data_IF_021381268095
#
_entry.id   IF_021381268095
#
_cell.length_a   1.000
_cell.length_b   1.000
_cell.length_c   1.000
_cell.angle_alpha   90.00
_cell.angle_beta   90.00
_cell.angle_gamma   90.00
#
_symmetry.space_group_name_H-M   'P 1'
#
loop_
_entity.id
_entity.type
_entity.pdbx_description
1 polymer ?
#
# COMPACT_ATOMS: atom_id res chain seq x y z
N UNK A 1 -1.46 -15.42 -29.43
CA UNK A 1 -0.87 -15.98 -28.18
C UNK A 1 -1.26 -17.66 -28.07
N UNK A 2 -0.92 -18.76 -28.38
CA UNK A 2 -1.83 -20.08 -27.62
C UNK A 2 -2.01 -20.32 -26.35
N UNK A 3 -2.32 -21.37 -26.03
CA UNK A 3 -2.11 -21.38 -24.64
C UNK A 3 -1.09 -21.70 -23.90
N UNK A 4 -0.34 -22.81 -25.10
CA UNK A 4 0.32 -23.39 -24.81
C UNK A 4 1.86 -22.28 -24.71
N UNK A 5 1.98 -21.45 -25.39
CA UNK A 5 2.79 -20.40 -24.86
C UNK A 5 2.41 -18.86 -23.54
N UNK A 6 1.55 -19.10 -23.28
CA UNK A 6 0.92 -18.73 -21.39
C UNK A 6 1.20 -19.95 -20.55
N UNK A 7 1.27 -20.92 -20.56
CA UNK A 7 2.06 -21.96 -20.15
C UNK A 7 3.35 -21.71 -19.92
N UNK A 8 4.14 -22.20 -20.74
CA UNK A 8 5.48 -21.42 -20.70
C UNK A 8 5.90 -20.35 -20.37
N UNK A 9 5.58 -18.85 -20.47
CA UNK A 9 5.60 -17.93 -19.99
C UNK A 9 5.63 -17.75 -18.56
N UNK A 10 4.16 -19.23 -18.34
CA UNK A 10 4.23 -18.59 -16.53
C UNK A 10 5.33 -19.21 -16.10
N UNK A 11 5.54 -20.65 -16.16
CA UNK A 11 6.58 -21.59 -15.70
C UNK A 11 7.89 -20.54 -15.67
N UNK A 12 8.32 -20.33 -17.06
CA UNK A 12 9.66 -19.84 -16.99
C UNK A 12 9.42 -18.33 -16.13
N UNK A 13 8.67 -17.72 -16.02
CA UNK A 13 8.03 -16.36 -14.56
C UNK A 13 8.30 -17.45 -13.06
N UNK A 14 7.80 -18.66 -13.14
CA UNK A 14 7.35 -18.89 -11.87
C UNK A 14 9.56 -19.50 -11.19
N UNK A 15 10.22 -20.34 -12.11
CA UNK A 15 11.40 -20.50 -12.48
C UNK A 15 12.07 -19.12 -12.01
N UNK A 16 12.06 -18.02 -12.61
CA UNK A 16 12.35 -16.62 -12.25
C UNK A 16 12.59 -16.35 -11.12
N UNK A 17 11.06 -16.22 -10.44
CA UNK A 17 11.00 -16.13 -8.84
C UNK A 17 11.29 -16.79 -8.14
N UNK A 18 11.82 -17.96 -8.33
CA UNK A 18 12.57 -18.86 -7.40
C UNK A 18 13.68 -18.68 -7.52
N UNK A 19 14.41 -17.84 -8.39
CA UNK A 19 15.96 -17.91 -8.17
C UNK A 19 16.41 -16.61 -8.14
N UNK A 20 15.10 -15.73 -7.77
CA UNK A 20 16.01 -14.22 -7.13
C UNK A 20 15.78 -14.17 -5.98
N UNK A 21 17.02 -13.47 -4.96
CA UNK A 21 16.83 -13.44 -3.45
C UNK A 21 15.77 -12.83 -3.06
N UNK A 22 15.28 -12.95 -1.82
CA UNK A 22 14.36 -12.54 -1.19
C UNK A 22 14.55 -10.96 -0.56
N UNK A 23 13.68 -10.34 -0.74
CA UNK A 23 14.32 -8.79 -0.18
C UNK A 23 13.62 -8.38 0.99
N UNK A 24 13.76 -7.92 2.00
CA UNK A 24 13.26 -7.50 3.25
C UNK A 24 13.68 -5.84 3.10
N UNK A 25 12.48 -5.15 3.50
CA UNK A 25 12.46 -3.47 3.49
C UNK A 25 12.26 -3.74 5.63
N UNK A 26 13.11 -2.38 5.93
CA UNK A 26 12.70 -1.63 7.08
C UNK A 26 12.32 -0.08 6.59
N UNK A 27 10.95 0.06 7.02
CA UNK A 27 10.48 1.34 6.88
C UNK A 27 10.33 2.32 7.55
N UNK A 28 11.04 3.48 7.76
CA UNK A 28 10.96 4.32 9.04
C UNK A 28 10.12 5.86 9.02
N UNK A 29 9.41 6.18 9.79
CA UNK A 29 9.32 7.69 9.43
C UNK A 29 9.99 8.87 9.26
N UNK A 30 11.10 8.87 10.23
CA UNK A 30 12.33 9.54 9.86
C UNK A 30 13.98 9.38 10.18
N UNK A 31 14.75 10.17 10.37
CA UNK A 31 15.72 9.13 10.53
C UNK A 31 16.25 9.22 12.24
N UNK A 32 17.15 8.27 12.84
CA UNK A 32 17.31 8.24 14.20
C UNK A 32 16.10 7.27 14.74
N UNK A 33 15.12 6.64 14.27
CA UNK A 33 14.07 5.44 14.70
C UNK A 33 14.72 4.03 14.45
N UNK A 34 16.26 4.02 14.34
CA UNK A 34 16.89 3.20 14.76
C UNK A 34 16.92 1.76 13.93
N UNK A 35 16.62 2.62 12.57
CA UNK A 35 16.57 1.49 11.46
C UNK A 35 18.06 0.66 11.13
N UNK A 36 19.15 1.13 11.05
CA UNK A 36 20.17 0.23 10.97
C UNK A 36 20.85 -0.49 12.47
N UNK A 37 20.40 0.21 13.79
CA UNK A 37 20.59 -0.55 14.37
C UNK A 37 19.47 -1.85 14.72
N UNK A 38 18.62 -1.88 14.29
CA UNK A 38 17.93 -2.99 14.18
C UNK A 38 18.40 -4.11 13.03
N UNK A 39 17.97 -3.54 11.93
CA UNK A 39 19.19 -4.44 10.94
C UNK A 39 20.12 -5.05 11.04
N UNK A 40 21.22 -4.08 11.63
CA UNK A 40 22.51 -5.24 12.81
C UNK A 40 21.76 -6.26 13.81
N UNK A 41 21.03 -6.28 14.69
CA UNK A 41 20.80 -6.58 15.57
C UNK A 41 20.18 -8.32 14.95
N UNK A 42 19.46 -8.09 13.53
CA UNK A 42 18.72 -8.76 12.96
C UNK A 42 20.11 -9.43 12.04
N UNK A 43 20.70 -8.87 11.57
CA UNK A 43 22.27 -9.80 11.33
C UNK A 43 23.18 -10.83 12.11
N UNK A 44 22.99 -10.29 13.35
CA UNK A 44 23.62 -10.81 14.38
C UNK A 44 22.79 -12.18 14.63
N UNK A 45 21.33 -12.47 14.78
CA UNK A 45 20.19 -13.31 14.82
C UNK A 45 20.67 -14.47 14.10
N UNK A 46 20.59 -13.99 12.50
CA UNK A 46 21.00 -14.76 11.50
C UNK A 46 22.05 -15.37 11.54
N UNK A 47 23.24 -14.56 12.02
CA UNK A 47 24.87 -14.93 12.13
C UNK A 47 24.72 -16.14 13.12
N UNK A 48 24.20 -15.73 14.37
CA UNK A 48 23.82 -16.86 15.16
C UNK A 48 23.61 -18.42 15.08
N UNK A 49 22.48 -17.86 13.99
CA UNK A 49 21.58 -19.58 13.43
C UNK A 49 22.15 -20.10 12.50
N UNK A 50 23.31 -19.72 12.02
CA UNK A 50 24.25 -20.20 10.73
C UNK A 50 24.22 -19.78 9.40
N UNK A 51 23.71 -18.67 9.25
CA UNK A 51 22.95 -18.05 8.10
C UNK A 51 24.41 -17.16 7.96
N UNK A 52 24.90 -17.79 6.54
CA UNK A 52 25.99 -16.40 6.03
C UNK A 52 25.33 -15.35 5.77
N UNK A 53 25.58 -14.49 6.57
CA UNK A 53 25.53 -12.37 6.35
C UNK A 53 26.43 -12.48 6.10
N UNK A 54 26.72 -11.12 5.15
CA UNK A 54 27.67 -9.80 5.11
C UNK A 54 26.63 -8.66 5.20
N UNK A 55 28.16 -8.12 6.13
CA UNK A 55 27.19 -6.12 5.93
C UNK A 55 28.11 -5.48 4.34
N UNK A 56 27.22 -5.32 3.45
CA UNK A 56 27.27 -4.75 2.08
C UNK A 56 28.09 -3.02 2.20
N UNK A 57 26.65 -2.50 3.21
CA UNK A 57 26.63 -1.33 3.56
C UNK A 57 26.49 -0.80 4.81
N UNK A 58 26.72 0.02 5.81
CA UNK A 58 25.90 0.69 6.70
C UNK A 58 26.59 1.69 6.81
N UNK A 59 26.06 2.93 7.34
CA UNK A 59 25.94 4.45 7.67
C UNK A 59 25.93 4.21 9.51
N UNK A 60 27.48 4.49 10.01
CA UNK A 60 26.78 4.16 11.88
C UNK A 60 26.39 5.78 11.89
N UNK A 61 27.06 6.67 11.24
CA UNK A 61 27.11 8.05 11.75
C UNK A 61 28.06 8.32 13.05
N UNK A 62 28.43 7.72 13.40
CA UNK A 62 29.92 7.49 14.53
C UNK A 62 28.62 7.27 16.01
N UNK A 63 27.26 6.73 15.65
CA UNK A 63 26.95 6.13 16.95
C UNK A 63 27.61 5.08 17.28
N UNK A 64 28.31 4.88 18.41
CA UNK A 64 28.91 4.58 18.91
C UNK A 64 28.14 2.70 19.71
N UNK A 65 27.17 2.80 20.05
CA UNK A 65 25.87 1.49 19.95
C UNK A 65 25.59 0.89 18.46
N UNK A 66 25.69 1.91 17.73
CA UNK A 66 25.66 0.91 15.84
C UNK A 66 27.06 0.55 16.00
N UNK A 67 28.01 1.22 16.18
CA UNK A 67 29.77 0.67 15.61
C UNK A 67 29.49 -0.37 16.87
N UNK A 68 29.20 -0.66 17.80
CA UNK A 68 29.34 -1.77 19.15
C UNK A 68 28.96 -2.97 18.15
N UNK A 69 27.48 -2.70 17.28
CA UNK A 69 26.95 -3.40 16.99
C UNK A 69 27.15 -4.71 15.61
N UNK A 70 28.22 -3.46 15.26
CA UNK A 70 29.07 -3.93 13.75
C UNK A 70 29.66 -4.72 14.19
N UNK A 71 30.08 -4.34 14.89
CA UNK A 71 31.56 -5.17 15.39
C UNK A 71 30.93 -6.76 15.68
N UNK A 72 32.09 -7.91 14.70
CA UNK A 72 31.98 -9.26 14.91
C UNK A 72 31.02 -9.58 13.94
N UNK A 73 30.41 -8.29 12.90
CA UNK A 73 29.71 -9.10 11.97
C UNK A 73 30.52 -9.13 10.44
N UNK A 74 30.66 -9.79 9.69
CA UNK A 74 31.16 -9.96 8.32
C UNK A 74 31.20 -8.99 7.32
N UNK A 75 32.40 -8.03 7.20
CA UNK A 75 31.95 -6.83 6.63
C UNK A 75 32.42 -7.32 4.81
N UNK A 76 31.97 -6.65 3.94
CA UNK A 76 32.30 -6.74 2.54
C UNK A 76 33.56 -5.45 2.54
N UNK A 77 34.43 -5.69 2.08
CA UNK A 77 35.63 -4.02 2.38
C UNK A 77 34.79 -3.17 1.11
N UNK A 78 34.75 -1.76 1.50
CA UNK A 78 33.88 -1.07 0.66
C UNK A 78 34.86 -0.17 -0.88
N UNK A 79 34.14 -0.16 -1.74
CA UNK A 79 35.26 0.41 -3.18
C UNK A 79 35.52 1.59 -2.68
N UNK A 80 37.00 1.97 -3.38
CA UNK A 80 37.15 3.05 -2.90
C UNK A 80 37.24 3.74 -4.67
N UNK A 81 36.65 5.00 -4.62
CA UNK A 81 36.65 5.58 -6.01
C UNK A 81 36.86 6.76 -5.92
N UNK A 82 37.83 7.47 -6.76
CA UNK A 82 38.33 8.57 -6.92
C UNK A 82 37.47 9.94 -8.12
N UNK A 83 36.67 10.49 -7.49
CA UNK A 83 35.68 10.74 -8.37
C UNK A 83 36.36 13.00 -8.03
N UNK A 84 36.30 13.60 -8.84
CA UNK A 84 36.83 15.08 -8.92
C UNK A 84 37.89 15.56 -7.47
N UNK A 85 39.17 14.84 -7.76
CA UNK A 85 40.12 14.69 -6.90
C UNK A 85 39.84 14.39 -5.05
N UNK A 86 38.54 13.75 -4.89
CA UNK A 86 38.55 13.37 -3.81
C UNK A 86 38.67 11.75 -4.01
N UNK A 87 38.72 10.74 -2.73
CA UNK A 87 38.50 9.48 -2.51
C UNK A 87 37.73 9.25 -1.82
N UNK A 88 36.24 8.94 -2.07
CA UNK A 88 35.28 8.34 -1.94
C UNK A 88 34.98 6.96 -1.70
N UNK A 89 33.91 6.16 -1.09
CA UNK A 89 33.75 4.95 -0.40
C UNK A 89 32.35 4.85 -0.99
N UNK A 90 32.46 3.61 -1.44
CA UNK A 90 30.57 3.17 -2.28
C UNK A 90 30.90 1.28 -2.01
N UNK A 91 29.56 1.43 -2.10
CA UNK A 91 29.23 -0.72 -1.94
C UNK A 91 29.56 -1.12 -3.18
N UNK A 92 31.06 -2.33 -2.66
CA UNK A 92 31.45 -3.17 -3.23
C UNK A 92 30.26 -4.57 -4.14
N UNK A 93 29.44 -3.88 -4.81
CA UNK A 93 28.46 -4.93 -5.70
C UNK A 93 29.12 -6.10 -6.02
N UNK A 94 30.40 -6.16 -7.18
CA UNK A 94 30.24 -7.14 -7.30
C UNK A 94 31.48 -8.20 -6.31
N UNK A 95 32.19 -7.52 -5.12
CA UNK A 95 32.35 -8.09 -4.40
C UNK A 95 30.93 -8.93 -3.57
N UNK A 96 29.95 -8.52 -3.69
CA UNK A 96 28.87 -8.95 -2.87
C UNK A 96 28.81 -10.15 -3.55
N UNK A 97 28.69 -10.23 -5.10
CA UNK A 97 27.80 -11.03 -6.06
C UNK A 97 29.09 -12.03 -6.00
N UNK A 98 29.77 -11.87 -5.82
CA UNK A 98 31.20 -12.51 -6.12
C UNK A 98 31.54 -13.82 -4.96
N UNK A 99 31.12 -13.13 -3.55
CA UNK A 99 31.15 -13.80 -2.15
C UNK A 99 29.72 -14.83 -2.40
N UNK A 100 28.92 -14.19 -2.58
CA UNK A 100 27.34 -14.71 -2.66
C UNK A 100 27.13 -15.50 -1.19
N UNK A 101 26.82 -14.73 -0.38
CA UNK A 101 26.25 -14.88 0.95
C UNK A 101 24.60 -14.97 0.57
N UNK A 102 24.62 -15.63 1.81
CA UNK A 102 23.11 -16.00 1.84
C UNK A 102 21.77 -14.47 1.77
N UNK A 103 22.89 -13.72 2.80
CA UNK A 103 22.26 -12.56 3.34
C UNK A 103 23.55 -11.25 3.55
N UNK A 104 22.66 -10.15 2.68
CA UNK A 104 23.77 -9.04 2.34
C UNK A 104 22.55 -8.42 3.41
N UNK A 105 23.44 -7.07 3.88
CA UNK A 105 22.91 -6.10 4.51
C UNK A 105 23.15 -5.05 3.95
N UNK A 106 22.28 -3.90 3.47
CA UNK A 106 22.23 -2.89 2.62
C UNK A 106 21.68 -1.23 3.33
N UNK A 107 22.47 -0.51 3.65
CA UNK A 107 21.27 0.77 4.30
C UNK A 107 21.40 1.63 3.33
N UNK A 108 20.74 2.56 3.83
CA UNK A 108 20.52 4.13 3.09
C UNK A 108 19.56 3.74 1.21
N UNK A 109 18.85 2.71 1.22
CA UNK A 109 18.00 2.20 -0.28
C UNK A 109 18.22 3.77 -0.93
N UNK A 110 17.94 4.74 -0.52
CA UNK A 110 17.48 5.81 -1.64
C UNK A 110 18.87 6.79 -1.93
N UNK A 111 19.84 6.29 -1.61
CA UNK A 111 21.38 6.45 -1.19
C UNK A 111 21.51 6.53 -2.96
N UNK A 112 22.16 7.85 -3.85
CA UNK A 112 22.64 8.40 -4.76
C UNK A 112 24.29 7.86 -5.11
N UNK A 113 24.42 6.88 -5.73
CA UNK A 113 25.39 6.21 -6.00
C UNK A 113 26.60 7.50 -6.59
N UNK A 114 27.89 7.71 -6.09
CA UNK A 114 29.12 8.42 -6.65
C UNK A 114 29.04 8.11 -7.81
N UNK A 115 29.14 9.18 -8.86
CA UNK A 115 29.42 9.27 -10.35
C UNK A 115 30.54 8.56 -10.18
N UNK A 116 30.61 8.05 -11.98
CA UNK A 116 31.09 6.43 -12.27
C UNK A 116 30.83 5.33 -11.86
N UNK A 117 30.10 5.21 -10.67
CA UNK A 117 29.30 4.20 -10.46
C UNK A 117 28.56 3.52 -11.48
N UNK A 118 28.69 2.02 -11.51
CA UNK A 118 27.54 1.26 -12.67
C UNK A 118 26.40 1.96 -12.89
N UNK A 119 25.81 2.15 -11.54
CA UNK A 119 24.27 2.32 -11.19
C UNK A 119 24.03 3.84 -10.87
N UNK A 120 23.56 4.50 -11.06
CA UNK A 120 22.75 5.78 -10.63
C UNK A 120 22.33 5.62 -8.82
N UNK A 121 21.69 4.82 -8.56
CA UNK A 121 20.70 4.67 -6.89
C UNK A 121 20.86 3.17 -6.68
N UNK A 122 21.79 3.17 -5.29
CA UNK A 122 22.09 2.23 -4.62
C UNK A 122 20.39 0.96 -4.36
N UNK A 123 19.53 1.58 -4.47
CA UNK A 123 18.40 0.58 -4.89
C UNK A 123 18.54 -0.34 -6.41
N UNK A 124 19.17 0.34 -7.61
CA UNK A 124 19.76 -0.32 -8.07
C UNK A 124 20.83 -1.58 -8.13
N UNK A 125 21.39 -0.87 -7.39
CA UNK A 125 22.60 -2.23 -6.64
C UNK A 125 22.01 -3.14 -5.75
N UNK A 126 20.92 -3.01 -5.04
CA UNK A 126 20.17 -3.98 -4.41
C UNK A 126 19.02 -4.86 -5.78
N UNK A 127 18.75 -4.22 -6.68
CA UNK A 127 18.04 -4.63 -7.60
C UNK A 127 19.19 -6.12 -8.22
N UNK A 128 20.32 -5.14 -8.07
CA UNK A 128 21.36 -6.82 -9.03
C UNK A 128 21.64 -7.76 -7.90
N UNK A 129 21.79 -7.56 -7.06
CA UNK A 129 22.12 -8.48 -5.87
C UNK A 129 20.97 -9.05 -5.55
N UNK A 130 19.75 -8.97 -5.24
CA UNK A 130 18.40 -9.82 -5.64
C UNK A 130 19.13 -10.74 -6.90
N UNK A 131 19.08 -10.22 -8.06
CA UNK A 131 19.04 -10.93 -9.53
C UNK A 131 20.01 -12.04 -9.79
N UNK A 132 21.27 -11.76 -8.77
CA UNK A 132 21.99 -12.45 -8.68
C UNK A 132 21.45 -13.66 -7.27
N UNK A 133 20.59 -14.05 -6.77
CA UNK A 133 19.56 -14.41 -6.00
C UNK A 133 20.03 -14.13 -4.74
N UNK A 134 20.92 -13.73 -4.20
CA UNK A 134 20.82 -13.08 -2.66
C UNK A 134 19.95 -12.64 -2.19
N UNK A 135 20.05 -12.94 -1.16
CA UNK A 135 18.77 -12.23 -0.15
C UNK A 135 19.55 -10.91 0.32
N UNK A 136 18.51 -9.44 0.34
CA UNK A 136 18.84 -8.33 0.94
C UNK A 136 17.92 -7.90 1.50
N UNK A 137 18.48 -7.00 3.18
CA UNK A 137 17.84 -6.60 4.46
C UNK A 137 18.33 -5.01 3.92
N UNK A 138 17.23 -4.01 3.78
CA UNK A 138 17.91 -3.37 3.98
C UNK A 138 16.70 -2.21 4.51
N UNK A 139 16.79 -0.55 4.66
CA UNK A 139 16.10 0.10 5.42
C UNK A 139 16.06 1.47 4.43
N UNK A 140 15.20 1.78 4.70
CA UNK A 140 14.54 2.96 3.77
C UNK A 140 13.42 4.12 4.70
N UNK A 141 13.88 5.53 4.63
CA UNK A 141 12.92 6.58 5.30
C UNK A 141 11.15 6.82 4.53
N UNK A 142 10.74 7.03 4.38
CA UNK A 142 8.99 7.67 4.27
C UNK A 142 9.22 8.94 2.98
N UNK A 143 10.08 10.02 3.47
CA UNK A 143 10.67 10.48 2.97
C UNK A 143 11.45 10.79 1.23
N UNK A 144 11.77 9.27 1.80
CA UNK A 144 12.71 9.20 0.15
C UNK A 144 11.34 8.14 -0.53
N UNK A 145 10.29 7.86 -0.50
CA UNK A 145 9.34 7.27 -0.94
C UNK A 145 8.79 8.29 -2.34
N UNK A 146 8.36 7.41 -3.49
CA UNK A 146 8.38 8.94 -4.56
C UNK A 146 6.72 8.95 -4.29
N UNK A 147 5.89 8.77 -4.30
CA UNK A 147 4.56 8.69 -4.14
C UNK A 147 4.43 9.38 -2.65
N UNK A 148 5.00 9.77 -1.68
CA UNK A 148 4.49 10.16 -0.19
C UNK A 148 6.02 11.59 -0.32
N UNK A 149 6.15 11.89 -1.54
CA UNK A 149 7.42 12.75 -0.97
C UNK A 149 6.14 14.33 -0.95
N UNK A 150 5.56 14.42 -1.92
CA UNK A 150 5.04 16.02 -1.95
C UNK A 150 4.26 16.18 -0.56
N UNK A 151 3.67 14.91 0.35
CA UNK A 151 2.69 15.15 1.47
C UNK A 151 4.17 15.46 2.59
N UNK A 152 4.91 14.54 2.17
CA UNK A 152 6.08 14.89 3.04
C UNK A 152 6.84 16.29 3.40
N UNK A 153 7.10 16.91 2.09
CA UNK A 153 7.05 18.10 1.97
C UNK A 153 6.16 19.08 2.50
N UNK A 154 4.96 19.18 2.53
CA UNK A 154 3.65 19.63 2.74
C UNK A 154 4.18 19.23 4.67
N UNK A 155 4.50 18.59 5.13
CA UNK A 155 4.16 18.15 6.40
C UNK A 155 5.79 18.89 6.87
N UNK A 156 6.85 18.99 6.40
CA UNK A 156 8.03 19.20 7.25
C UNK A 156 8.63 21.17 6.37
N UNK A 157 8.35 21.04 5.19
CA UNK A 157 8.75 22.02 4.63
C UNK A 157 10.18 22.29 3.70
N UNK A 158 10.69 20.22 3.98
CA UNK A 158 11.74 19.80 3.68
C UNK A 158 11.63 19.26 1.95
N UNK A 159 12.45 19.58 1.15
CA UNK A 159 12.60 18.92 0.08
C UNK A 159 13.29 18.11 -0.06
N UNK A 160 13.40 16.55 0.03
CA UNK A 160 14.42 15.66 -0.02
C UNK A 160 14.92 15.43 -1.56
N UNK A 161 15.89 15.44 -1.83
CA UNK A 161 16.42 14.79 -3.84
C UNK A 161 16.27 13.60 -3.49
N UNK A 162 16.40 12.83 -2.86
CA UNK A 162 17.21 11.38 -3.01
C UNK A 162 15.85 10.45 -2.74
N UNK A 163 15.87 9.61 -3.81
CA UNK A 163 14.57 8.73 -4.33
C UNK A 163 14.23 7.46 -4.49
N UNK A 164 13.28 7.02 -4.00
CA UNK A 164 12.79 5.25 -4.36
C UNK A 164 11.68 5.20 -4.76
N UNK A 165 11.42 4.75 -6.32
CA UNK A 165 10.58 4.82 -6.61
C UNK A 165 9.67 3.41 -5.75
N UNK A 166 8.21 3.50 -6.01
CA UNK A 166 7.84 2.72 -5.35
C UNK A 166 7.42 1.65 -5.46
N UNK A 167 7.79 1.10 -7.02
CA UNK A 167 7.89 -0.56 -8.02
C UNK A 167 9.08 -1.08 -7.13
N UNK A 168 10.08 -0.20 -6.20
CA UNK A 168 11.18 -1.07 -5.54
C UNK A 168 10.76 -1.60 -4.43
N UNK A 169 9.69 -0.62 -3.50
CA UNK A 169 9.09 -1.37 -2.14
C UNK A 169 7.98 -2.39 -2.56
N UNK A 170 7.21 -2.52 -3.91
CA UNK A 170 6.63 -3.54 -4.08
C UNK A 170 6.92 -4.96 -4.25
N UNK A 171 8.26 -5.00 -5.03
CA UNK A 171 9.22 -5.98 -4.86
C UNK A 171 9.49 -6.86 -3.46
N UNK A 172 9.06 -5.76 -2.50
CA UNK A 172 9.76 -6.33 -1.31
C UNK A 172 8.81 -7.49 -0.79
N UNK A 173 9.44 -8.86 -0.64
CA UNK A 173 8.57 -10.07 0.36
C UNK A 173 8.55 -9.77 1.41
N UNK A 174 9.05 -9.18 2.42
CA UNK A 174 9.14 -8.16 3.53
C UNK A 174 9.09 -7.13 4.09
N UNK A 175 7.65 -6.06 4.34
CA UNK A 175 8.06 -4.52 5.00
C UNK A 175 8.11 -4.91 6.34
N UNK A 176 9.21 -4.22 7.13
CA UNK A 176 8.48 -3.62 8.99
C UNK A 176 8.45 -2.62 8.75
N UNK A 177 7.77 -2.19 9.57
CA UNK A 177 8.04 -0.36 9.85
C UNK A 177 8.84 -0.38 11.64
N UNK A 178 9.35 0.52 11.31
CA UNK A 178 10.17 0.92 12.74
C UNK A 178 10.23 2.05 12.84
N UNK A 179 9.13 2.38 14.46
CA UNK A 179 8.46 3.39 14.85
C UNK A 179 9.20 3.74 16.60
N UNK A 180 8.73 5.04 16.69
CA UNK A 180 9.34 5.59 17.91
C UNK A 180 8.10 6.40 18.40
N UNK A 181 8.02 7.00 19.62
CA UNK A 181 6.88 8.08 19.86
C UNK A 181 7.71 9.61 19.39
N UNK A 182 6.99 10.62 19.23
CA UNK A 182 7.55 11.82 18.87
C UNK A 182 8.65 12.57 20.44
N UNK A 183 7.97 11.80 21.13
CA UNK A 183 8.88 11.76 22.94
C UNK A 183 10.40 11.52 22.43
N UNK A 184 10.43 10.44 22.47
CA UNK A 184 11.92 9.29 22.25
C UNK A 184 12.63 9.35 20.97
N UNK A 185 11.72 10.22 19.81
CA UNK A 185 13.03 10.82 18.88
C UNK A 185 13.37 12.24 19.49
N UNK A 186 12.91 13.17 19.67
CA UNK A 186 12.97 14.07 20.15
C UNK A 186 14.14 14.30 21.27
N UNK A 187 14.29 12.84 22.22
CA UNK A 187 15.20 13.20 23.26
C UNK A 187 16.58 12.50 22.33
N UNK A 188 16.01 11.36 21.40
CA UNK A 188 17.39 11.38 20.69
C UNK A 188 18.23 12.41 20.24
N UNK A 189 17.53 12.70 19.77
CA UNK A 189 18.09 14.31 18.57
C UNK A 189 18.83 14.99 19.98
N UNK A 190 18.25 15.35 20.77
CA UNK A 190 18.82 16.14 22.31
C UNK A 190 19.72 15.86 22.68
N UNK A 191 20.14 14.30 22.83
CA UNK A 191 20.85 13.38 23.11
C UNK A 191 22.17 13.05 21.89
N UNK A 192 21.80 14.61 20.83
CA UNK A 192 23.35 14.05 19.67
C UNK A 192 22.97 12.55 18.76
N UNK A 193 21.92 11.90 18.89
CA UNK A 193 22.06 10.28 18.80
C UNK A 193 21.80 10.33 17.17
N UNK A 194 21.24 11.32 16.99
CA UNK A 194 20.50 11.81 15.16
C UNK A 194 21.53 12.30 14.51
N UNK A 195 21.64 13.93 14.96
CA UNK A 195 22.65 15.29 14.25
C UNK A 195 23.63 15.21 15.28
N UNK A 196 24.74 15.98 14.82
CA UNK A 196 25.65 16.92 15.39
C UNK A 196 24.83 17.80 16.03
N UNK A 197 25.53 18.46 16.77
CA UNK A 197 24.83 19.62 17.94
C UNK A 197 24.18 20.62 17.39
N UNK A 198 25.19 20.93 16.54
CA UNK A 198 25.40 22.56 15.26
C UNK A 198 23.83 22.50 14.75
N UNK A 199 22.88 21.34 14.14
CA UNK A 199 22.18 20.96 13.58
C UNK A 199 20.97 20.81 14.33
N UNK A 200 20.89 20.52 15.90
CA UNK A 200 19.99 19.99 16.53
C UNK A 200 18.78 21.03 16.78
N UNK A 201 19.37 21.69 16.95
CA UNK A 201 18.02 23.06 17.08
C UNK A 201 17.60 23.86 15.76
N UNK A 202 18.09 23.67 14.50
CA UNK A 202 17.55 23.83 13.08
C UNK A 202 16.89 22.26 12.80
N UNK A 203 17.14 21.61 13.28
CA UNK A 203 15.90 20.27 13.08
C UNK A 203 14.96 20.09 13.88
N UNK A 204 15.21 20.72 15.24
CA UNK A 204 13.91 20.65 16.52
C UNK A 204 12.94 21.89 15.85
N UNK A 205 13.61 22.82 14.68
CA UNK A 205 12.68 24.01 14.83
C UNK A 205 11.92 23.83 13.71
N UNK A 206 11.68 22.70 12.32
CA UNK A 206 11.58 22.24 11.10
C UNK A 206 10.96 20.70 11.45
N UNK A 207 11.77 19.38 10.85
CA UNK A 207 11.51 18.54 10.51
C UNK A 207 10.96 18.11 12.13
N UNK A 208 11.23 17.79 13.45
CA UNK A 208 11.49 17.40 14.70
C UNK A 208 10.68 18.04 15.70
N UNK A 209 9.55 18.14 14.77
CA UNK A 209 7.98 18.68 15.69
C UNK A 209 7.07 17.46 15.90
N UNK A 210 6.46 17.84 17.49
CA UNK A 210 5.60 16.65 17.46
C UNK A 210 4.74 16.47 16.83
N UNK A 211 3.94 17.66 16.14
CA UNK A 211 3.00 17.42 14.98
C UNK A 211 3.39 16.74 13.99
N UNK A 212 4.49 17.15 12.95
CA UNK A 212 5.24 16.50 11.94
C UNK A 212 5.09 15.33 12.48
N UNK A 213 5.80 14.48 13.53
CA UNK A 213 6.32 13.48 13.85
C UNK A 213 4.89 12.41 13.90
N UNK A 214 3.87 12.51 14.15
CA UNK A 214 3.06 12.22 14.44
C UNK A 214 1.82 12.19 12.97
N UNK A 215 2.39 13.22 12.46
CA UNK A 215 1.39 12.66 10.94
C UNK A 215 2.80 11.98 9.69
N UNK A 216 3.76 12.15 9.86
CA UNK A 216 4.64 11.30 9.67
C UNK A 216 4.67 9.80 9.94
N UNK A 217 4.33 9.47 11.16
CA UNK A 217 4.10 7.89 11.49
C UNK A 217 2.80 7.52 11.45
N UNK A 218 1.77 8.63 11.38
CA UNK A 218 0.73 8.02 10.12
C UNK A 218 1.14 8.08 8.42
N UNK A 219 1.29 8.00 7.83
CA UNK A 219 2.05 7.93 7.08
C UNK A 219 2.72 7.26 6.77
N UNK A 220 3.76 6.53 7.21
CA UNK A 220 4.49 5.24 7.52
C UNK A 220 3.82 4.16 7.64
N UNK A 221 2.71 4.14 8.56
CA UNK A 221 1.88 3.16 8.83
C UNK A 221 0.88 2.80 7.98
N UNK A 222 0.34 3.62 7.11
CA UNK A 222 -0.92 3.41 5.92
C UNK A 222 0.13 2.98 4.94
N UNK A 223 1.40 3.54 4.48
CA UNK A 223 2.45 3.04 3.41
C UNK A 223 2.71 1.45 3.71
N UNK A 224 3.04 1.24 4.78
CA UNK A 224 3.52 -0.44 5.00
C UNK A 224 1.95 -1.44 5.07
N UNK A 225 0.80 -0.59 5.85
CA UNK A 225 -0.30 -1.14 5.32
C UNK A 225 -0.42 -1.82 3.43
N UNK A 226 -0.62 -0.31 3.22
CA UNK A 226 -0.67 -0.78 1.77
C UNK A 226 0.00 -1.80 1.02
N UNK A 227 1.77 -1.36 1.54
CA UNK A 227 2.13 -2.84 1.09
C UNK A 227 1.70 -4.03 1.56
N UNK A 228 1.19 -4.26 2.77
CA UNK A 228 0.89 -5.50 3.06
C UNK A 228 -0.51 -5.84 2.37
N UNK A 229 -1.12 -5.09 1.87
CA UNK A 229 -2.44 -4.90 1.16
C UNK A 229 -2.14 -5.52 -0.28
N UNK A 230 -1.08 -4.90 -0.66
CA UNK A 230 -1.15 -5.52 -2.28
C UNK A 230 0.04 -6.95 -1.99
N UNK A 231 0.48 -7.15 -0.81
CA UNK A 231 1.14 -8.80 -0.84
C UNK A 231 0.33 -9.33 -0.26
N UNK A 232 -1.12 -9.66 0.25
CA UNK A 232 -1.80 -10.29 -0.03
C UNK A 232 -2.92 -10.59 -1.10
N UNK A 233 -3.22 -9.19 -1.97
CA UNK A 233 -3.25 -9.78 -3.12
C UNK A 233 -3.00 -10.19 -4.08
N UNK A 234 -1.74 -10.20 -3.99
CA UNK A 234 -0.89 -10.99 -5.19
C UNK A 234 -0.23 -12.26 -4.77
N UNK A 235 -0.34 -13.02 -3.69
CA UNK A 235 -0.26 -14.05 -2.85
C UNK A 235 -1.07 -15.00 -2.73
N UNK A 236 -1.87 -14.23 -2.50
CA UNK A 236 -3.67 -15.42 -1.77
C UNK A 236 -4.17 -15.24 -3.01
N UNK A 237 -4.12 -16.44 -4.17
CA UNK A 237 -5.01 -16.64 -5.02
C UNK A 237 -5.64 -17.93 -4.72
N UNK A 238 -7.05 -17.97 -3.86
CA UNK A 238 -7.64 -18.77 -3.04
C UNK A 238 -8.63 -17.95 -3.26
N UNK A 239 -9.87 -18.71 -3.66
CA UNK A 239 -11.39 -18.44 -3.48
C UNK A 239 -11.68 -18.18 -2.22
N UNK A 240 -11.40 -18.08 -1.15
CA UNK A 240 -11.69 -17.63 -0.44
C UNK A 240 -10.72 -16.71 0.56
N UNK A 241 -9.75 -15.98 0.42
CA UNK A 241 -8.75 -14.60 0.60
C UNK A 241 -10.12 -13.74 0.71
N UNK A 242 -10.18 -12.99 1.68
CA UNK A 242 -10.79 -11.72 2.91
C UNK A 242 -11.45 -10.88 1.31
N UNK A 243 -12.54 -11.50 0.60
CA UNK A 243 -13.03 -10.24 -0.63
C UNK A 243 -12.86 -9.21 -0.20
N UNK A 244 -12.15 -7.87 -0.81
CA UNK A 244 -12.13 -6.65 -0.86
C UNK A 244 -13.76 -6.52 -1.07
N UNK A 245 -14.41 -6.00 0.13
CA UNK A 245 -15.57 -5.95 0.16
C UNK A 245 -15.89 -4.36 -0.87
N UNK A 246 -17.43 -4.78 -1.93
CA UNK A 246 -17.35 -3.56 -2.90
C UNK A 246 -18.82 -3.33 -2.82
N UNK A 247 -19.58 -2.35 -2.32
CA UNK A 247 -20.93 -2.30 -1.92
C UNK A 247 -21.33 -1.72 -2.88
N UNK A 248 -22.53 -2.21 -3.40
CA UNK A 248 -23.74 -1.07 -4.37
C UNK A 248 -24.62 -1.21 -3.70
N UNK A 249 -24.96 0.29 -3.26
CA UNK A 249 -26.33 0.87 -3.16
C UNK A 249 -27.21 1.32 -4.55
N UNK A 250 -28.52 0.40 -4.29
CA UNK A 250 -29.07 0.52 -5.12
C UNK A 250 -30.48 1.46 -4.73
N UNK A 251 -30.55 2.39 -5.48
CA UNK A 251 -31.36 3.30 -5.01
C UNK A 251 -32.89 3.57 -5.74
N UNK A 252 -33.89 3.57 -5.19
CA UNK A 252 -35.03 4.46 -6.39
C UNK A 252 -35.37 6.06 -5.86
N UNK A 253 -35.94 6.34 -7.14
CA UNK A 253 -36.75 7.44 -6.98
C UNK A 253 -37.38 7.86 -5.05
N UNK A 254 -37.60 6.82 -4.07
CA UNK A 254 -38.00 7.69 -3.00
C UNK A 254 -36.85 8.40 -2.16
N UNK A 255 -37.21 9.62 -1.74
CA UNK A 255 -36.33 10.32 -1.13
C UNK A 255 -36.14 10.04 0.44
N UNK A 256 -36.91 9.18 1.21
CA UNK A 256 -36.22 8.78 2.53
C UNK A 256 -35.71 7.61 2.70
N UNK A 257 -36.11 6.83 1.59
CA UNK A 257 -35.60 5.26 1.45
C UNK A 257 -33.95 5.09 1.10
N UNK A 258 -33.84 6.57 -0.25
CA UNK A 258 -32.50 6.11 -0.81
C UNK A 258 -31.31 6.69 0.18
N UNK A 259 -31.79 7.94 0.85
CA UNK A 259 -31.00 8.36 1.59
C UNK A 259 -30.25 7.10 3.02
N UNK A 260 -31.30 6.36 3.70
CA UNK A 260 -31.14 5.76 4.36
C UNK A 260 -30.18 4.78 4.01
N UNK A 261 -30.50 4.56 2.80
CA UNK A 261 -29.73 3.12 2.15
C UNK A 261 -28.15 3.84 1.78
N UNK A 262 -28.06 5.43 1.42
CA UNK A 262 -26.69 5.93 1.00
C UNK A 262 -25.96 6.30 2.63
N UNK A 263 -26.45 6.27 3.25
CA UNK A 263 -26.08 6.39 4.30
C UNK A 263 -26.04 4.78 5.46
N UNK A 264 -26.38 4.01 5.39
CA UNK A 264 -25.90 2.89 5.77
C UNK A 264 -24.66 2.08 4.86
N UNK A 265 -24.76 2.09 3.70
CA UNK A 265 -24.09 1.59 2.86
C UNK A 265 -22.47 2.32 2.82
N UNK A 266 -22.72 3.67 3.51
CA UNK A 266 -21.46 4.45 3.41
C UNK A 266 -21.02 4.12 4.43
N UNK A 267 -21.58 3.98 5.58
CA UNK A 267 -20.99 3.47 7.33
C UNK A 267 -20.58 1.81 6.87
N UNK A 268 -20.80 0.93 5.93
CA UNK A 268 -20.53 -0.02 5.87
C UNK A 268 -19.26 -0.16 5.06
N UNK A 269 -19.22 0.81 3.81
CA UNK A 269 -18.26 0.44 2.99
C UNK A 269 -17.12 1.28 3.81
N UNK A 270 -17.09 2.70 5.00
CA UNK A 270 -16.10 2.66 5.47
C UNK A 270 -15.74 2.13 6.38
N UNK A 271 -15.82 1.17 7.19
CA UNK A 271 -15.84 0.15 8.46
C UNK A 271 -15.31 -0.62 7.17
N UNK A 272 -15.47 -1.55 6.01
CA UNK A 272 -14.27 -2.42 5.74
C UNK A 272 -13.60 -1.76 4.92
N UNK A 273 -13.12 -0.35 4.79
CA UNK A 273 -12.37 0.72 4.09
C UNK A 273 -12.39 0.33 2.06
N UNK A 274 -13.87 0.01 2.09
CA UNK A 274 -13.93 -0.31 0.73
C UNK A 274 -14.56 0.98 -0.33
N UNK A 275 -14.11 0.46 -1.44
CA UNK A 275 -14.46 1.22 -2.77
C UNK A 275 -16.17 1.10 -2.66
N UNK A 276 -17.45 1.82 -2.87
CA UNK A 276 -18.73 1.44 -3.00
C UNK A 276 -19.27 2.49 -3.89
N UNK A 277 -20.37 1.91 -4.48
CA UNK A 277 -21.24 2.60 -5.53
C UNK A 277 -22.85 2.96 -5.07
N UNK A 278 -23.55 4.10 -5.89
CA UNK A 278 -24.69 4.45 -6.00
C UNK A 278 -25.07 3.68 -7.16
N UNK A 279 -25.71 2.77 -7.66
CA UNK A 279 -26.79 2.80 -8.83
C UNK A 279 -28.38 3.29 -8.96
N UNK A 280 -28.79 3.90 -9.90
CA UNK A 280 -29.96 4.36 -10.18
C UNK A 280 -30.24 3.67 -11.17
N UNK A 281 -31.03 2.97 -11.52
CA UNK A 281 -31.85 2.73 -13.03
C UNK A 281 -32.95 3.23 -13.08
N UNK A 282 -32.82 3.62 -14.33
CA UNK A 282 -34.20 4.38 -14.60
C UNK A 282 -34.71 3.68 -15.56
N UNK A 283 -36.27 3.32 -15.06
CA UNK A 283 -37.53 2.07 -15.92
C UNK A 283 -37.95 3.13 -17.30
N UNK A 284 -38.25 2.44 -17.90
CA UNK A 284 -39.37 3.41 -19.46
C UNK A 284 -40.38 4.01 -18.53
N UNK A 285 -40.93 3.80 -17.36
CA UNK A 285 -42.08 3.91 -16.41
C UNK A 285 -41.73 5.85 -16.50
N UNK A 286 -40.41 5.72 -15.76
CA UNK A 286 -39.65 6.97 -15.29
C UNK A 286 -38.87 8.15 -16.69
N UNK A 287 -39.46 7.63 -17.48
CA UNK A 287 -38.49 8.73 -18.52
C UNK A 287 -38.62 10.12 -18.05
N UNK A 288 -37.80 11.23 -18.96
CA UNK A 288 -37.58 12.18 -18.37
C UNK A 288 -38.60 13.19 -18.39
N UNK A 289 -39.71 12.82 -18.94
CA UNK A 289 -41.18 13.56 -19.67
C UNK A 289 -42.33 13.03 -18.92
N UNK A 290 -41.96 11.98 -17.48
CA UNK A 290 -42.99 11.40 -16.82
C UNK A 290 -42.29 11.65 -15.55
N UNK A 291 -41.43 11.85 -15.17
CA UNK A 291 -41.05 12.03 -13.54
C UNK A 291 -41.46 13.46 -13.03
N UNK A 292 -42.54 12.92 -11.74
CA UNK A 292 -42.84 14.56 -11.42
C UNK A 292 -41.69 15.27 -10.60
N UNK A 293 -41.58 16.72 -10.93
CA UNK A 293 -40.48 17.52 -10.55
C UNK A 293 -39.54 17.53 -9.37
N UNK A 294 -40.58 17.15 -8.59
CA UNK A 294 -40.07 16.97 -6.75
C UNK A 294 -39.23 15.42 -6.62
N UNK A 295 -39.65 14.87 -7.57
CA UNK A 295 -38.42 13.48 -7.20
C UNK A 295 -37.43 13.59 -8.17
N UNK A 296 -37.42 14.23 -9.34
CA UNK A 296 -36.20 14.48 -9.95
C UNK A 296 -35.16 15.71 -8.92
N UNK A 297 -35.79 16.35 -7.99
CA UNK A 297 -34.90 17.32 -6.17
C UNK A 297 -34.24 16.41 -6.05
N UNK A 298 -35.18 15.22 -5.65
CA UNK A 298 -34.80 14.48 -4.49
C UNK A 298 -33.50 13.32 -4.99
N UNK A 299 -33.43 12.93 -6.23
CA UNK A 299 -32.96 12.01 -7.09
C UNK A 299 -31.65 12.74 -6.94
N UNK A 300 -31.46 13.87 -7.26
CA UNK A 300 -30.11 14.54 -7.32
C UNK A 300 -29.95 15.58 -6.17
N UNK A 301 -30.29 15.57 -4.98
CA UNK A 301 -29.62 15.31 -3.52
C UNK A 301 -29.09 14.28 -3.17
N UNK A 302 -29.92 13.18 -3.66
CA UNK A 302 -29.41 11.91 -3.38
C UNK A 302 -27.98 11.60 -3.66
N UNK A 303 -27.65 12.14 -4.95
CA UNK A 303 -26.58 11.67 -5.89
C UNK A 303 -25.51 12.62 -5.55
N UNK A 304 -25.52 13.75 -5.12
CA UNK A 304 -24.71 14.91 -4.67
C UNK A 304 -24.32 14.25 -2.91
N UNK A 305 -25.12 13.79 -1.68
CA UNK A 305 -24.94 12.89 -0.53
C UNK A 305 -23.92 12.02 -1.04
N UNK A 306 -24.26 10.88 -1.81
CA UNK A 306 -23.43 10.06 -2.19
C UNK A 306 -22.30 10.45 -2.77
N UNK A 307 -22.00 11.13 -3.73
CA UNK A 307 -20.29 11.61 -3.63
C UNK A 307 -20.14 12.52 -2.78
N UNK A 308 -20.79 13.37 -1.46
CA UNK A 308 -19.98 14.22 -0.79
C UNK A 308 -19.66 12.69 0.54
N UNK A 309 -20.27 11.36 0.46
CA UNK A 309 -19.73 10.29 1.35
C UNK A 309 -18.97 9.49 0.94
N UNK A 310 -18.61 9.95 -0.62
CA UNK A 310 -17.24 9.41 -1.13
C UNK A 310 -17.54 8.01 -2.15
N UNK A 311 -18.82 8.09 -2.67
CA UNK A 311 -19.49 6.60 -3.45
C UNK A 311 -19.19 7.49 -5.14
N UNK A 312 -19.09 6.62 -6.45
CA UNK A 312 -19.15 6.82 -7.28
C UNK A 312 -20.61 6.27 -7.92
N UNK A 313 -21.09 7.37 -8.98
CA UNK A 313 -22.49 7.24 -9.20
C UNK A 313 -22.78 6.51 -10.09
N UNK A 314 -23.51 6.13 -10.73
CA UNK A 314 -23.93 4.76 -11.75
C UNK A 314 -25.53 5.22 -12.11
N UNK A 315 -25.86 5.91 -13.29
CA UNK A 315 -26.89 5.89 -14.09
C UNK A 315 -26.86 4.73 -15.25
N UNK A 316 -27.69 4.30 -15.39
CA UNK A 316 -28.32 3.61 -16.20
C UNK A 316 -29.83 3.22 -16.43
N UNK A 317 -30.17 3.56 -17.89
CA UNK A 317 -31.23 3.32 -18.43
C UNK A 317 -31.73 1.40 -19.05
N UNK A 318 -32.80 1.26 -18.14
CA UNK A 318 -32.89 -0.27 -18.37
C UNK A 318 -34.62 -0.86 -18.40
N UNK A 319 -35.00 -1.52 -18.70
CA UNK A 319 -37.00 -2.04 -18.63
C UNK A 319 -36.25 -2.73 -17.67
N UNK A 320 -35.66 -3.72 -17.29
CA UNK A 320 -35.33 -4.41 -16.05
C UNK A 320 -33.98 -3.80 -15.00
N UNK A 321 -34.63 -3.50 -13.48
CA UNK A 321 -33.39 -3.18 -12.89
C UNK A 321 -32.86 -4.46 -12.48
N UNK A 322 -33.48 -5.81 -12.31
CA UNK A 322 -32.30 -6.78 -11.90
C UNK A 322 -31.36 -6.87 -12.84
N UNK A 323 -31.67 -7.33 -13.81
CA UNK A 323 -30.56 -7.18 -14.98
C UNK A 323 -29.28 -5.94 -14.76
N UNK A 324 -30.27 -5.01 -15.07
CA UNK A 324 -29.25 -3.92 -14.74
C UNK A 324 -28.45 -4.29 -13.34
N UNK A 325 -29.02 -4.57 -12.44
CA UNK A 325 -27.62 -4.79 -10.97
C UNK A 325 -27.03 -5.71 -10.92
N UNK A 326 -27.32 -6.83 -11.91
CA UNK A 326 -26.30 -7.98 -12.04
C UNK A 326 -25.46 -7.32 -12.54
N UNK A 327 -25.87 -6.51 -14.46
CA UNK A 327 -24.69 -6.74 -15.24
C UNK A 327 -23.39 -5.09 -14.17
N UNK A 328 -23.73 -4.78 -13.85
CA UNK A 328 -22.99 -3.45 -12.92
C UNK A 328 -22.76 -4.18 -11.53
N UNK A 329 -22.99 -5.13 -11.41
CA UNK A 329 -22.04 -5.94 -9.68
C UNK A 329 -21.12 -6.98 -10.34
N UNK A 330 -21.36 -7.64 -11.92
CA UNK A 330 -20.62 -8.62 -12.41
C UNK A 330 -19.45 -7.90 -13.06
N UNK A 331 -19.36 -6.02 -13.15
CA UNK A 331 -18.49 -5.47 -14.31
C UNK A 331 -17.68 -4.76 -13.25
N UNK A 332 -18.15 -4.48 -12.17
CA UNK A 332 -17.47 -3.91 -10.95
C UNK A 332 -17.10 -4.91 -9.86
N UNK A 333 -17.15 -6.19 -9.94
CA UNK A 333 -16.87 -7.23 -9.20
C UNK A 333 -17.45 -7.05 -7.67
N UNK A 334 -18.78 -6.44 -7.84
CA UNK A 334 -19.63 -6.23 -6.52
C UNK A 334 -19.52 -7.66 -5.67
N UNK A 335 -19.31 -7.14 -4.11
CA UNK A 335 -19.77 -8.66 -3.47
C UNK A 335 -20.58 -8.29 -2.17
N UNK A 336 -21.18 -6.87 -1.82
CA UNK A 336 -22.52 -6.70 -1.30
C UNK A 336 -23.57 -5.48 -2.02
N UNK A 337 -24.67 -6.38 -2.03
CA UNK A 337 -25.35 -5.26 -2.50
C UNK A 337 -26.69 -4.72 -1.93
N UNK A 338 -26.85 -3.57 -1.21
CA UNK A 338 -27.62 -3.30 -0.26
C UNK A 338 -29.00 -2.49 -1.01
N UNK A 339 -29.33 -2.78 -0.83
CA UNK A 339 -31.44 -2.85 -0.78
C UNK A 339 -32.40 -1.92 0.22
N UNK A 340 -32.99 -0.99 -0.08
CA UNK A 340 -33.94 -0.19 0.50
C UNK A 340 -35.41 -1.48 0.82
N UNK A 341 -35.76 -1.86 2.40
CA UNK A 341 -36.67 -1.95 2.69
C UNK A 341 -38.21 -1.98 1.41
N UNK A 342 -38.57 -3.05 1.24
CA UNK A 342 -39.70 -2.45 0.43
C UNK A 342 -40.75 -2.00 1.35
N UNK A 343 -41.64 -1.30 0.97
CA UNK A 343 -42.78 -0.80 1.72
C UNK A 343 -44.24 -2.42 1.67
N UNK A 344 -44.22 -2.99 1.01
CA UNK A 344 -45.29 -3.93 0.69
C UNK A 344 -44.92 -5.03 1.30
N UNK A 345 -45.87 -5.56 1.80
CA UNK A 345 -45.93 -6.79 2.86
C UNK A 345 -44.68 -8.09 1.95
N UNK A 346 -43.68 -8.94 2.99
CA UNK A 346 -42.62 -9.48 2.49
C UNK A 346 -43.08 -10.52 1.61
N UNK A 347 -44.07 -11.16 2.48
CA UNK A 347 -44.84 -12.61 1.90
C UNK A 347 -45.24 -12.35 0.33
N UNK A 348 -45.74 -11.43 -0.05
CA UNK A 348 -46.48 -10.95 -1.05
C UNK A 348 -45.50 -10.68 -2.30
N UNK A 349 -44.33 -10.39 -1.72
CA UNK A 349 -43.45 -9.98 -3.01
C UNK A 349 -42.69 -11.33 -3.39
N UNK A 350 -42.31 -12.23 -2.08
CA UNK A 350 -41.35 -13.24 -2.38
C UNK A 350 -41.62 -14.46 -3.18
N UNK A 351 -43.28 -14.50 -2.74
CA UNK A 351 -44.44 -14.97 -4.04
C UNK A 351 -44.48 -14.35 -5.48
N UNK A 352 -44.54 -12.93 -5.51
CA UNK A 352 -44.95 -12.58 -7.12
C UNK A 352 -44.41 -11.94 -8.12
N UNK A 353 -42.91 -12.37 -7.79
CA UNK A 353 -42.00 -11.64 -8.78
C UNK A 353 -40.99 -12.46 -9.37
N UNK A 354 -41.35 -13.03 -10.43
CA UNK A 354 -40.13 -14.07 -11.38
C UNK A 354 -38.41 -13.37 -11.53
N UNK A 355 -38.89 -11.90 -11.69
CA UNK A 355 -37.75 -10.98 -11.37
C UNK A 355 -36.77 -10.96 -9.98
N UNK A 356 -37.38 -11.00 -9.04
CA UNK A 356 -36.82 -11.14 -7.61
C UNK A 356 -36.12 -12.37 -7.48
N UNK A 357 -36.61 -13.92 -8.09
CA UNK A 357 -36.21 -15.14 -8.21
C UNK A 357 -34.72 -14.84 -8.66
N UNK A 358 -35.28 -14.65 -9.77
CA UNK A 358 -34.23 -14.57 -10.90
C UNK A 358 -33.34 -13.69 -10.21
N UNK A 359 -33.05 -12.45 -9.59
CA UNK A 359 -31.80 -11.50 -8.99
C UNK A 359 -31.31 -12.46 -8.06
N UNK A 360 -32.18 -13.26 -7.02
CA UNK A 360 -31.73 -13.80 -5.79
C UNK A 360 -30.74 -15.27 -6.61
N UNK A 361 -31.40 -15.98 -7.45
CA UNK A 361 -30.73 -16.86 -7.95
C UNK A 361 -29.26 -16.44 -8.46
N UNK A 362 -29.25 -15.56 -9.41
CA UNK A 362 -28.21 -14.76 -9.70
C UNK A 362 -27.49 -14.41 -8.75
N UNK A 363 -27.72 -13.72 -8.31
CA UNK A 363 -26.53 -13.28 -6.91
C UNK A 363 -25.96 -14.57 -5.94
N UNK A 364 -26.92 -15.20 -5.89
CA UNK A 364 -26.38 -16.63 -5.03
C UNK A 364 -25.28 -17.50 -5.99
N UNK A 365 -25.34 -17.46 -7.75
CA UNK A 365 -24.50 -17.85 -8.50
C UNK A 365 -23.22 -17.51 -8.09
N UNK A 366 -23.63 -15.82 -7.98
CA UNK A 366 -21.81 -15.50 -7.67
C UNK A 366 -21.62 -15.02 -6.89
N UNK A 367 -22.29 -15.52 -5.77
CA UNK A 367 -21.62 -15.49 -4.51
C UNK A 367 -21.51 -14.07 -3.73
N UNK A 368 -22.84 -13.21 -4.30
CA UNK A 368 -22.74 -11.91 -4.09
C UNK A 368 -24.32 -11.50 -2.93
N UNK A 369 -23.51 -11.10 -1.52
CA UNK A 369 -24.54 -10.83 -0.40
C UNK A 369 -25.29 -9.90 -0.58
N UNK A 370 -26.56 -9.89 0.05
CA UNK A 370 -28.07 -8.94 -0.34
C UNK A 370 -28.26 -8.68 1.10
N UNK A 371 -27.90 -7.65 1.15
CA UNK A 371 -27.83 -6.72 2.64
C UNK A 371 -29.65 -5.75 2.27
N UNK A 372 -30.54 -5.50 2.99
CA UNK A 372 -31.84 -5.08 2.90
C UNK A 372 -31.71 -4.24 4.25
N UNK A 373 -31.77 -3.23 4.21
CA UNK A 373 -31.77 -1.94 5.21
C UNK A 373 -33.41 -1.13 5.17
N UNK A 374 -33.37 -1.39 6.47
CA UNK A 374 -34.67 -0.40 6.79
C UNK A 374 -34.75 0.94 7.37
#
# INVERSE_FOLDING_TARGET
>A
MTEKDKAVEHFLDLIKKSRKGKFKIYIGMSAGVGKSFRMLQEAHTLLKNGIDVKIGFIETHGRRETEALLAGLPVVPRQQIFYKGKQLEEMDVQAIINLRPEVVIVDELAHTNIEGSKNEKRWQDVMDILAAGINVISAVNIQHIESLNEEVKDITGVEVKERVPDSVLSQADEVVNIDLTAGELIDRLKEGKIYDAEKVETALKNFFKSDHILQLRELALKEVASQVERKVESEVTKPNALRHERFLACISSNEKMARTVIRKTSRLANYYNSKWYVLYVQTPNEGVDKIQLDKQRHLINNFKLATELGAEIIKVESSSVAKAIIVQATDRKITTICVGKPHLNLFKIILSTNVFNELLKSLSSNDIDLVILS
#
